data_IF_770472269069
#
_entry.id   IF_770472269069
#
_cell.length_a   1.000
_cell.length_b   1.000
_cell.length_c   1.000
_cell.angle_alpha   90.00
_cell.angle_beta   90.00
_cell.angle_gamma   90.00
#
_symmetry.space_group_name_H-M   'P 1'
#
loop_
_entity.id
_entity.type
_entity.pdbx_description
1 polymer ?
#
# COMPACT_ATOMS: atom_id res chain seq x y z
N UNK A 1 -44.95 41.70 16.24
CA UNK A 1 -43.77 41.26 14.99
C UNK A 1 -43.38 40.34 15.27
N UNK A 2 -42.57 40.02 16.46
CA UNK A 2 -41.42 39.21 16.94
C UNK A 2 -41.26 38.30 16.68
N UNK A 3 -42.69 37.16 16.45
CA UNK A 3 -42.86 35.85 16.75
C UNK A 3 -42.53 35.61 15.48
N UNK A 4 -42.40 35.79 14.32
CA UNK A 4 -42.77 34.95 12.73
C UNK A 4 -41.00 35.38 12.46
N UNK A 5 -40.18 35.70 13.26
CA UNK A 5 -38.68 36.31 12.38
C UNK A 5 -37.64 34.80 12.95
N UNK A 6 -38.27 34.26 14.11
CA UNK A 6 -37.60 33.40 14.38
C UNK A 6 -37.21 31.94 13.77
N UNK A 7 -38.99 31.52 13.02
CA UNK A 7 -38.65 30.55 12.19
C UNK A 7 -38.07 30.39 11.08
N UNK A 8 -38.02 31.70 10.40
CA UNK A 8 -37.48 32.44 9.50
C UNK A 8 -36.20 32.49 9.51
N UNK A 9 -35.31 32.68 10.65
CA UNK A 9 -33.98 32.64 10.84
C UNK A 9 -33.63 31.20 10.93
N UNK A 10 -34.14 30.55 11.39
CA UNK A 10 -33.91 28.85 11.60
C UNK A 10 -33.61 28.14 10.36
N UNK A 11 -34.52 28.44 9.28
CA UNK A 11 -34.93 28.30 8.10
C UNK A 11 -33.83 28.46 7.23
N UNK A 12 -33.04 29.89 7.20
CA UNK A 12 -32.22 30.49 6.23
C UNK A 12 -30.55 29.88 6.86
N UNK A 13 -31.04 29.88 8.17
CA UNK A 13 -29.73 28.67 8.84
C UNK A 13 -29.59 27.14 8.39
N UNK A 14 -30.28 26.60 8.10
CA UNK A 14 -30.40 25.22 7.92
C UNK A 14 -30.36 25.16 6.51
N UNK A 15 -30.75 26.32 5.43
CA UNK A 15 -30.13 26.66 3.97
C UNK A 15 -28.98 26.80 3.75
N UNK A 16 -28.14 27.53 4.55
CA UNK A 16 -26.74 28.39 4.69
C UNK A 16 -25.92 27.01 4.90
N UNK A 17 -26.70 25.90 5.85
CA UNK A 17 -25.58 24.79 6.53
C UNK A 17 -25.71 23.83 5.20
N UNK A 18 -26.95 23.82 4.55
CA UNK A 18 -26.92 22.46 3.22
C UNK A 18 -26.12 23.21 2.59
N UNK A 19 -25.70 24.39 1.66
CA UNK A 19 -25.12 25.12 0.62
C UNK A 19 -23.44 25.08 1.04
N UNK A 20 -23.25 24.90 2.42
CA UNK A 20 -21.93 24.75 2.68
C UNK A 20 -21.79 22.85 2.48
N UNK A 21 -22.20 22.67 1.52
CA UNK A 21 -21.23 21.36 1.41
C UNK A 21 -20.24 21.14 1.47
N UNK A 22 -19.96 20.09 2.36
CA UNK A 22 -18.57 19.59 2.63
C UNK A 22 -17.38 19.60 1.51
N UNK A 23 -16.49 20.73 1.55
CA UNK A 23 -15.22 20.78 0.21
C UNK A 23 -14.71 19.63 0.58
N UNK A 24 -14.94 18.32 0.63
CA UNK A 24 -13.67 17.17 0.90
C UNK A 24 -13.18 17.58 -0.53
N UNK A 25 -11.32 17.67 -0.13
CA UNK A 25 -10.61 18.47 -1.42
C UNK A 25 -10.46 16.37 -1.67
N UNK A 26 -10.99 16.56 -2.60
CA UNK A 26 -10.32 15.26 -2.95
C UNK A 26 -8.85 15.12 -3.10
N UNK A 27 -7.94 14.40 -2.21
CA UNK A 27 -6.70 14.21 -2.38
C UNK A 27 -6.29 13.91 -3.86
N UNK A 28 -5.72 14.70 -4.69
CA UNK A 28 -5.59 14.11 -6.55
C UNK A 28 -4.88 13.26 -6.03
N UNK A 29 -5.12 11.96 -6.96
CA UNK A 29 -3.90 10.63 -7.61
C UNK A 29 -2.71 11.19 -7.21
N UNK A 30 -1.86 11.25 -6.40
CA UNK A 30 -0.71 11.29 -6.49
C UNK A 30 0.51 10.67 -7.24
N UNK A 31 1.86 10.79 -7.69
CA UNK A 31 3.18 9.82 -7.84
C UNK A 31 3.76 9.54 -6.69
N UNK A 32 4.01 8.28 -6.45
CA UNK A 32 4.70 7.98 -4.85
C UNK A 32 6.06 7.05 -5.15
N UNK A 33 6.80 7.49 -5.01
CA UNK A 33 8.33 6.74 -4.91
C UNK A 33 8.99 6.39 -3.62
N UNK A 34 8.41 5.05 -3.44
CA UNK A 34 9.20 4.21 -2.28
C UNK A 34 10.18 3.59 -2.38
N UNK A 35 11.73 4.47 -1.87
CA UNK A 35 13.07 4.03 -2.18
C UNK A 35 13.23 2.85 -0.93
N UNK A 36 13.81 1.70 -1.41
CA UNK A 36 13.71 0.91 -1.02
C UNK A 36 15.02 0.26 -0.64
N UNK A 37 15.93 0.24 0.17
CA UNK A 37 17.38 0.44 0.13
C UNK A 37 18.10 -0.75 1.01
N UNK A 38 17.43 -1.06 2.05
CA UNK A 38 17.75 -1.87 3.02
C UNK A 38 17.22 -3.56 2.86
N UNK A 39 18.00 -4.72 3.14
CA UNK A 39 18.02 -6.16 2.50
C UNK A 39 17.35 -6.59 4.13
N UNK A 40 16.67 -7.57 3.07
CA UNK A 40 15.83 -8.87 4.33
C UNK A 40 17.00 -9.22 5.40
N UNK A 41 18.52 -8.95 4.99
CA UNK A 41 19.27 -9.79 5.73
C UNK A 41 20.16 -8.96 6.77
N UNK A 42 19.68 -7.34 6.75
CA UNK A 42 20.10 -6.69 7.52
C UNK A 42 18.82 -5.79 8.34
N UNK A 43 17.65 -5.54 7.87
CA UNK A 43 16.51 -4.89 8.47
C UNK A 43 15.13 -5.49 7.71
N UNK A 44 14.77 -6.87 8.39
CA UNK A 44 13.43 -7.28 8.08
C UNK A 44 12.10 -6.65 7.95
N UNK A 45 12.04 -5.55 8.94
CA UNK A 45 11.06 -4.59 9.69
C UNK A 45 10.57 -3.53 8.32
N UNK A 46 11.83 -3.11 7.69
CA UNK A 46 11.98 -2.02 6.62
C UNK A 46 11.38 -2.93 5.23
N UNK A 47 11.98 -3.75 4.69
CA UNK A 47 11.69 -4.21 3.54
C UNK A 47 10.00 -4.95 3.59
N UNK A 48 10.01 -5.32 4.56
CA UNK A 48 8.74 -5.89 4.68
C UNK A 48 7.34 -4.95 4.90
N UNK A 49 7.56 -3.82 5.50
CA UNK A 49 6.99 -2.60 5.63
C UNK A 49 6.16 -2.42 4.13
N UNK A 50 7.14 -2.25 3.02
CA UNK A 50 7.23 -1.39 1.82
C UNK A 50 6.74 -2.13 1.14
N UNK A 51 5.58 -3.37 0.74
CA UNK A 51 4.53 -3.45 0.13
C UNK A 51 3.21 -3.65 0.67
N UNK A 52 3.19 -3.18 2.37
CA UNK A 52 1.82 -2.75 2.48
C UNK A 52 1.71 -1.64 2.33
N UNK A 53 2.78 -0.33 2.79
CA UNK A 53 2.85 1.25 2.61
C UNK A 53 2.33 0.94 0.71
N UNK A 54 3.00 0.23 -0.09
CA UNK A 54 2.68 0.16 -1.08
C UNK A 54 1.05 0.11 -1.88
N UNK A 55 0.46 -0.99 -1.14
CA UNK A 55 -0.41 -1.61 -1.75
C UNK A 55 -1.93 -0.24 -0.82
N UNK A 56 -1.30 0.55 0.23
CA UNK A 56 -1.99 1.06 0.92
C UNK A 56 -2.39 2.52 0.09
N UNK A 57 -1.12 2.98 -0.29
CA UNK A 57 -1.07 4.08 -1.52
C UNK A 57 -1.84 3.83 -2.68
N UNK A 58 -2.02 2.51 -3.13
CA UNK A 58 -2.51 2.39 -4.67
C UNK A 58 -4.14 2.35 -4.30
N UNK A 59 -4.61 2.15 -3.28
CA UNK A 59 -6.02 1.86 -2.62
C UNK A 59 -6.50 3.46 -2.64
N UNK A 60 -5.57 4.07 -1.92
CA UNK A 60 -6.28 5.74 -2.02
C UNK A 60 -5.76 6.35 -3.24
N UNK A 61 -5.93 5.81 -4.45
CA UNK A 61 -5.90 5.98 -5.82
C UNK A 61 -4.80 6.61 -6.34
N UNK A 62 -3.35 6.52 -5.61
CA UNK A 62 -1.93 7.24 -5.51
C UNK A 62 -1.29 6.02 -7.04
N UNK A 63 -0.72 6.78 -7.69
CA UNK A 63 -0.01 5.45 -8.45
C UNK A 63 1.14 5.63 -7.82
N UNK A 64 2.34 4.34 -7.68
CA UNK A 64 3.13 3.89 -7.28
C UNK A 64 4.46 3.91 -7.59
N UNK A 65 5.63 3.81 -7.42
CA UNK A 65 6.66 2.99 -7.83
C UNK A 65 8.00 2.76 -6.81
N UNK A 66 8.04 1.51 -6.53
CA UNK A 66 9.19 0.83 -6.19
C UNK A 66 10.78 1.42 -6.61
N UNK A 67 11.29 2.06 -6.30
CA UNK A 67 13.11 2.11 -6.65
C UNK A 67 13.64 1.26 -5.60
N UNK A 68 14.15 0.12 -5.97
CA UNK A 68 14.86 -0.40 -5.33
C UNK A 68 16.45 -0.89 -5.50
N UNK A 69 17.21 -0.37 -4.29
CA UNK A 69 18.50 0.11 -4.54
C UNK A 69 19.43 -0.42 -3.36
N UNK A 70 20.62 -0.40 -3.26
CA UNK A 70 21.86 -0.37 -2.53
C UNK A 70 21.41 -2.16 -2.01
N UNK A 71 21.50 -2.59 -0.99
CA UNK A 71 21.42 -3.44 -0.04
C UNK A 71 20.37 -4.92 0.00
N UNK A 72 18.97 -4.00 -0.82
CA UNK A 72 17.85 -4.34 -1.05
C UNK A 72 17.84 -5.21 -2.35
N UNK A 73 18.84 -4.76 -3.26
CA UNK A 73 18.49 -5.35 -5.33
C UNK A 73 18.35 -7.32 -4.79
N UNK A 74 19.50 -7.60 -3.80
CA UNK A 74 19.54 -9.03 -4.06
C UNK A 74 18.76 -9.86 -3.04
N UNK A 75 17.55 -9.01 -2.55
CA UNK A 75 16.64 -9.26 -2.18
C UNK A 75 15.48 -9.70 -3.25
N UNK A 76 15.51 -8.77 -3.90
CA UNK A 76 13.94 -9.25 -5.09
C UNK A 76 14.92 -9.33 -6.51
N UNK A 77 15.88 -9.86 -6.09
CA UNK A 77 16.93 -10.24 -7.74
C UNK A 77 16.91 -12.12 -7.68
N UNK A 78 16.39 -12.86 -8.41
CA UNK A 78 16.60 -13.93 -8.55
C UNK A 78 17.74 -14.40 -9.31
N UNK A 79 18.14 -15.13 -8.75
CA UNK A 79 20.17 -15.33 -9.00
C UNK A 79 21.09 -14.51 -9.04
N UNK A 80 20.57 -13.51 -8.04
CA UNK A 80 22.03 -12.62 -7.50
C UNK A 80 22.68 -13.04 -6.63
N UNK A 81 24.06 -12.94 -7.35
CA UNK A 81 25.18 -13.73 -6.90
C UNK A 81 26.00 -15.29 -7.68
N UNK A 82 27.39 -14.75 -7.53
CA UNK A 82 27.82 -15.90 -8.36
C UNK A 82 27.49 -17.65 -7.80
N UNK A 83 27.27 -17.72 -6.19
CA UNK A 83 27.22 -19.43 -6.04
C UNK A 83 25.56 -19.24 -6.45
N UNK A 84 24.63 -18.01 -6.27
CA UNK A 84 22.80 -18.58 -6.75
C UNK A 84 22.96 -19.43 -8.08
N UNK A 85 23.72 -18.18 -8.94
CA UNK A 85 23.54 -18.36 -10.16
C UNK A 85 23.52 -20.18 -10.44
N UNK A 86 24.85 -20.42 -9.51
CA UNK A 86 25.17 -22.24 -10.08
C UNK A 86 24.14 -23.03 -9.39
N UNK A 87 23.34 -23.03 -8.20
CA UNK A 87 22.34 -23.69 -7.99
C UNK A 87 20.59 -23.63 -8.47
N UNK A 88 20.49 -22.76 -9.11
CA UNK A 88 19.60 -22.24 -10.28
C UNK A 88 18.51 -22.41 -9.64
N UNK A 89 18.38 -21.18 -8.30
CA UNK A 89 17.32 -20.68 -7.44
C UNK A 89 16.55 -19.67 -8.02
N UNK A 90 15.62 -19.79 -8.72
CA UNK A 90 14.31 -19.11 -9.17
C UNK A 90 13.87 -18.63 -8.28
N UNK A 91 14.02 -18.44 -6.98
CA UNK A 91 13.56 -17.88 -5.85
C UNK A 91 14.39 -16.27 -5.14
N UNK A 92 13.68 -15.64 -5.17
CA UNK A 92 14.43 -14.52 -4.04
C UNK A 92 14.29 -14.54 -2.80
N UNK A 93 14.85 -13.81 -1.94
CA UNK A 93 15.04 -14.02 -0.76
C UNK A 93 13.57 -13.36 0.30
N UNK A 94 12.76 -12.59 -0.63
CA UNK A 94 11.27 -12.17 -0.53
C UNK A 94 10.31 -13.39 -0.55
N UNK A 95 10.88 -14.66 -1.68
CA UNK A 95 10.07 -15.40 -1.83
C UNK A 95 10.34 -16.51 -1.13
N UNK A 96 10.97 -16.64 -0.03
CA UNK A 96 11.66 -17.46 0.93
C UNK A 96 10.60 -16.68 2.29
N UNK A 97 10.60 -15.60 2.27
CA UNK A 97 10.73 -14.95 3.59
C UNK A 97 8.27 -14.79 3.70
N UNK A 98 8.29 -16.11 4.42
CA UNK A 98 6.53 -16.29 4.61
C UNK A 98 6.19 -15.20 5.40
N UNK A 99 4.99 -15.02 5.03
CA UNK A 99 3.87 -14.13 5.82
C UNK A 99 2.92 -14.96 6.62
N UNK A 100 3.21 -14.47 8.00
CA UNK A 100 2.56 -16.01 9.31
C UNK A 100 0.73 -14.89 9.00
N UNK A 101 0.33 -16.61 8.85
CA UNK A 101 -1.62 -16.24 9.24
C UNK A 101 -1.83 -15.06 9.82
N UNK A 102 -1.58 -14.93 10.92
CA UNK A 102 -2.14 -13.77 11.77
C UNK A 102 -1.46 -12.35 10.95
N UNK A 103 -0.46 -12.41 10.59
CA UNK A 103 0.13 -11.02 9.57
C UNK A 103 -0.98 -11.31 8.29
N UNK A 104 -1.59 -12.41 7.81
CA UNK A 104 -2.34 -11.87 6.23
C UNK A 104 -3.76 -12.22 7.27
N UNK A 105 -4.09 -12.33 7.95
CA UNK A 105 -5.47 -12.13 8.25
C UNK A 105 -5.17 -11.27 9.10
N UNK A 106 -4.50 -10.27 9.17
CA UNK A 106 -4.74 -8.34 9.38
C UNK A 106 -4.49 -7.77 8.09
N UNK A 107 -3.79 -8.18 7.17
CA UNK A 107 -3.94 -7.78 6.16
C UNK A 107 -4.84 -7.57 4.83
N UNK A 108 -5.68 -9.16 5.22
CA UNK A 108 -7.15 -9.39 4.79
C UNK A 108 -8.26 -7.86 5.52
N UNK A 109 -8.02 -8.44 6.91
CA UNK A 109 -9.02 -7.04 7.62
C UNK A 109 -8.94 -5.57 7.19
N UNK A 110 -7.60 -5.52 7.37
CA UNK A 110 -6.84 -3.77 7.03
C UNK A 110 -7.36 -3.08 5.79
N UNK A 111 -6.88 -4.56 4.63
CA UNK A 111 -7.01 -4.22 3.07
C UNK A 111 -8.77 -4.59 2.32
N UNK A 112 -9.60 -4.94 3.30
CA UNK A 112 -11.20 -5.77 2.83
C UNK A 112 -10.72 -6.29 1.72
N UNK A 113 -9.95 -7.34 1.72
CA UNK A 113 -9.81 -8.57 0.22
C UNK A 113 -9.85 -9.56 1.22
N UNK A 114 -9.91 -10.78 0.51
CA UNK A 114 -10.35 -11.96 1.33
C UNK A 114 -8.90 -12.29 1.42
N UNK A 115 -9.31 -13.68 2.86
CA UNK A 115 -7.58 -14.16 3.09
C UNK A 115 -7.35 -14.79 2.31
N UNK A 116 -8.12 -15.53 1.08
CA UNK A 116 -7.89 -16.19 -0.13
C UNK A 116 -6.42 -15.26 -1.19
N UNK A 117 -6.96 -14.30 -1.07
CA UNK A 117 -6.45 -13.19 -2.08
C UNK A 117 -4.98 -12.80 -1.40
N UNK A 118 -4.72 -12.91 -0.22
CA UNK A 118 -3.50 -12.73 0.29
C UNK A 118 -2.32 -13.42 0.00
N UNK A 119 -1.38 -12.83 -0.28
CA UNK A 119 -0.21 -13.73 -0.96
C UNK A 119 0.46 -14.73 0.63
N UNK A 120 1.01 -15.91 0.31
CA UNK A 120 1.86 -16.21 1.52
C UNK A 120 3.07 -16.10 1.35
N UNK A 121 3.79 -15.34 0.98
CA UNK A 121 5.18 -14.76 1.10
C UNK A 121 5.12 -13.09 0.70
N UNK A 122 6.64 -12.78 1.19
CA UNK A 122 6.47 -10.88 0.51
C UNK A 122 6.94 -10.85 -0.45
N UNK A 123 7.38 -12.21 -1.18
CA UNK A 123 8.25 -12.37 -2.75
C UNK A 123 6.43 -12.11 -3.35
N UNK A 124 5.37 -13.01 -3.28
CA UNK A 124 4.40 -13.18 -3.25
C UNK A 124 3.38 -11.31 -3.40
N UNK A 125 3.89 -11.14 -2.08
CA UNK A 125 2.92 -9.51 -2.23
C UNK A 125 3.59 -8.59 -2.83
N UNK A 126 4.96 -8.60 -3.61
CA UNK A 126 5.26 -7.64 -4.76
C UNK A 126 5.08 -7.85 -6.18
N UNK A 127 4.59 -9.09 -6.14
CA UNK A 127 4.27 -9.42 -7.38
C UNK A 127 2.41 -9.64 -7.68
N UNK A 128 1.77 -9.08 -7.17
CA UNK A 128 0.41 -9.15 -6.12
C UNK A 128 0.68 -7.62 -6.99
N UNK A 129 1.10 -7.02 -6.01
CA UNK A 129 1.63 -5.53 -6.24
C UNK A 129 1.91 -4.73 -7.70
N UNK A 130 2.56 -5.88 -8.41
CA UNK A 130 3.22 -5.61 -9.97
C UNK A 130 2.13 -5.82 -11.14
N UNK A 131 1.60 -7.28 -10.58
CA UNK A 131 1.04 -7.62 -11.74
C UNK A 131 -0.82 -7.18 -11.84
N UNK A 132 -1.05 -7.19 -10.25
CA UNK A 132 -2.70 -6.58 -9.90
C UNK A 132 -2.89 -5.38 -9.71
N UNK A 133 -1.82 -4.44 -9.60
CA UNK A 133 -1.89 -3.07 -8.62
C UNK A 133 -1.44 -2.09 -9.74
N UNK A 134 -0.88 -2.88 -10.95
CA UNK A 134 -0.04 -1.51 -11.29
C UNK A 134 1.32 -0.77 -10.68
N UNK A 135 1.37 -1.20 -9.85
CA UNK A 135 3.15 -1.00 -8.91
C UNK A 135 3.79 -1.02 -10.26
N UNK A 136 4.93 0.17 -10.48
CA UNK A 136 6.15 0.39 -11.12
C UNK A 136 6.97 -0.29 -9.87
N UNK A 137 8.14 -1.15 -10.80
CA UNK A 137 9.47 -1.83 -9.76
C UNK A 137 10.68 -1.47 -11.23
#
# INVERSE_FOLDING_TARGET
MKRRIIPVLLMALTAAAWSMGLWVQSASAANILIHMKTSLAVDDAQICAVPNVAWAAVKAGHKVTILVDASAVPSVTKGFGFLRRLIESNSTALDRAALSKYKRQSLSEQMGVPLNQIPHTYGGHFDFLKNKLGVGS
#
